data_IF_507260027848
#
_entry.id   IF_507260027848
#
_cell.length_a   1.000
_cell.length_b   1.000
_cell.length_c   1.000
_cell.angle_alpha   90.00
_cell.angle_beta   90.00
_cell.angle_gamma   90.00
#
_symmetry.space_group_name_H-M   'P 1'
#
loop_
_entity.id
_entity.type
_entity.pdbx_description
1 polymer ?
#
# COMPACT_ATOMS: atom_id res chain seq x y z
N UNK A 1 -1.33 -9.11 17.67
CA UNK A 1 -1.91 -8.67 17.02
C UNK A 1 -2.58 -9.19 15.72
N UNK A 2 -3.67 -9.69 15.66
CA UNK A 2 -3.95 -10.36 14.86
C UNK A 2 -4.72 -9.03 13.29
N UNK A 3 -4.51 -9.12 12.00
CA UNK A 3 -4.94 -8.52 11.03
C UNK A 3 -5.79 -9.01 10.10
N UNK A 4 -7.06 -8.40 9.96
CA UNK A 4 -7.95 -9.12 9.24
C UNK A 4 -7.50 -9.05 7.61
N UNK A 5 -7.19 -9.73 6.65
CA UNK A 5 -7.22 -9.46 5.41
C UNK A 5 -8.39 -9.66 4.82
N UNK A 6 -8.72 -8.42 3.81
CA UNK A 6 -9.94 -8.22 3.05
C UNK A 6 -9.29 -8.55 1.63
N UNK A 7 -10.43 -8.53 0.35
CA UNK A 7 -10.03 -8.74 -0.89
C UNK A 7 -10.84 -7.07 -1.56
N UNK A 8 -9.46 -6.23 -1.93
CA UNK A 8 -10.44 -5.05 -1.88
C UNK A 8 -10.39 -4.79 -4.02
N UNK A 9 -11.37 -4.35 -4.65
CA UNK A 9 -11.06 -4.43 -5.97
C UNK A 9 -11.55 -2.78 -6.29
N UNK A 10 -10.21 -2.51 -6.26
CA UNK A 10 -10.17 -0.51 -7.38
C UNK A 10 -10.75 -0.79 -8.70
N UNK A 11 -11.89 0.33 -8.96
CA UNK A 11 -12.63 0.19 -10.03
C UNK A 11 -11.86 1.28 -10.43
N UNK A 12 -11.63 1.99 -10.23
CA UNK A 12 -10.26 3.43 -11.03
C UNK A 12 -9.16 2.95 -10.27
N UNK A 13 -7.90 3.97 -10.93
CA UNK A 13 -6.59 4.24 -10.61
C UNK A 13 -6.94 5.33 -9.66
N UNK A 14 -6.07 5.27 -8.42
CA UNK A 14 -5.95 6.50 -7.74
C UNK A 14 -4.52 7.13 -8.05
N UNK A 15 -4.45 8.11 -8.33
CA UNK A 15 -3.32 9.36 -8.28
C UNK A 15 -2.83 9.75 -7.33
N UNK A 16 -1.36 9.87 -7.24
CA UNK A 16 -0.54 10.93 -6.62
C UNK A 16 0.53 11.42 -7.17
N UNK A 17 0.82 12.50 -6.65
CA UNK A 17 1.40 13.70 -7.00
C UNK A 17 2.85 13.72 -6.23
N UNK A 18 4.05 13.73 -6.47
CA UNK A 18 5.05 13.15 -6.10
C UNK A 18 6.22 14.61 -6.13
N UNK A 19 6.09 15.46 -5.07
CA UNK A 19 6.95 16.26 -4.69
C UNK A 19 8.27 15.28 -4.40
N UNK A 20 9.67 16.50 -4.90
CA UNK A 20 10.78 15.47 -4.53
C UNK A 20 11.81 14.51 -3.60
N UNK A 21 10.49 15.75 -1.71
CA UNK A 21 10.67 14.79 -0.88
C UNK A 21 9.70 14.91 -0.47
N UNK A 22 9.34 14.35 0.67
CA UNK A 22 8.33 14.52 1.69
C UNK A 22 8.34 16.22 2.06
N UNK A 23 9.22 17.19 2.09
CA UNK A 23 8.90 18.70 2.01
C UNK A 23 7.87 19.06 0.97
N UNK A 24 6.73 19.12 1.63
CA UNK A 24 5.93 20.60 0.46
C UNK A 24 6.42 21.76 0.25
N UNK A 25 6.64 21.88 -0.98
CA UNK A 25 6.97 22.98 -1.91
C UNK A 25 5.72 24.13 -1.48
N UNK A 26 6.19 25.57 -1.93
CA UNK A 26 5.57 26.78 -2.34
C UNK A 26 3.95 26.51 -3.00
N UNK A 27 4.14 25.90 -4.09
CA UNK A 27 3.25 25.24 -4.84
C UNK A 27 2.08 24.48 -4.90
N UNK A 28 2.62 23.24 -3.62
CA UNK A 28 1.70 22.23 -3.30
C UNK A 28 0.80 22.97 -2.43
N UNK A 29 0.74 24.12 -1.67
CA UNK A 29 -0.07 24.92 -1.32
C UNK A 29 -1.11 25.41 -1.47
N UNK A 30 -1.09 25.89 -2.84
CA UNK A 30 -1.99 26.67 -3.59
C UNK A 30 -2.65 25.52 -4.19
N UNK A 31 -2.22 24.23 -4.80
CA UNK A 31 -3.19 23.25 -5.32
C UNK A 31 -4.26 22.12 -4.62
N UNK A 32 -5.12 23.14 -5.29
CA UNK A 32 -6.62 22.74 -4.61
C UNK A 32 -7.56 21.28 -4.97
N UNK A 33 -6.52 20.84 -5.96
CA UNK A 33 -6.61 19.01 -6.16
C UNK A 33 -5.92 17.98 -5.28
N UNK A 34 -5.19 18.47 -4.34
CA UNK A 34 -4.33 17.81 -3.81
C UNK A 34 -4.72 17.63 -2.29
N UNK A 35 -4.82 16.48 -1.97
CA UNK A 35 -5.32 16.05 -0.68
C UNK A 35 -4.04 15.18 -0.11
N UNK A 36 -4.19 16.27 1.08
CA UNK A 36 -2.68 15.89 2.34
C UNK A 36 -3.11 14.91 3.06
N UNK A 37 -4.21 14.35 3.21
CA UNK A 37 -4.62 13.57 4.67
C UNK A 37 -4.43 12.11 3.88
N UNK A 38 -3.71 12.01 2.77
CA UNK A 38 -3.47 10.54 1.72
C UNK A 38 -2.35 10.73 1.58
N UNK A 39 -1.20 9.47 2.06
CA UNK A 39 -0.15 9.34 1.41
C UNK A 39 -0.02 8.39 1.13
N UNK A 40 0.93 7.97 -0.06
CA UNK A 40 1.28 6.31 -0.67
C UNK A 40 2.75 6.42 -0.66
N UNK A 41 2.80 5.29 0.11
CA UNK A 41 4.52 4.91 -0.23
C UNK A 41 4.63 3.12 -0.60
N UNK A 42 5.23 2.87 -1.76
CA UNK A 42 6.00 1.72 -2.09
C UNK A 42 7.18 1.23 -1.31
N UNK A 43 6.84 -0.22 -0.78
CA UNK A 43 7.79 -1.06 -0.47
C UNK A 43 8.44 -2.46 -1.38
N UNK A 44 9.56 -2.95 -1.93
CA UNK A 44 9.65 -3.91 -1.92
C UNK A 44 9.88 -5.08 -1.40
N UNK A 45 9.42 -6.37 -1.65
CA UNK A 45 9.69 -7.55 -0.75
C UNK A 45 11.09 -8.23 -1.29
N UNK A 46 11.84 -8.53 0.23
CA UNK A 46 13.18 -9.39 -0.53
C UNK A 46 12.22 -11.14 0.08
N UNK A 47 11.15 -11.21 -0.08
CA UNK A 47 10.92 -13.09 0.57
C UNK A 47 11.33 -13.62 -0.70
N UNK A 48 12.38 -14.57 -0.47
CA UNK A 48 12.62 -15.93 -1.01
C UNK A 48 10.70 -16.83 -1.45
N UNK A 49 10.03 -17.34 -2.41
CA UNK A 49 9.30 -18.42 -2.60
C UNK A 49 9.80 -19.79 -2.12
N UNK A 50 10.88 -19.62 -1.69
CA UNK A 50 11.13 -20.54 -1.11
C UNK A 50 11.44 -20.87 0.27
N UNK A 51 11.41 -19.45 1.08
CA UNK A 51 11.81 -19.34 2.35
C UNK A 51 10.34 -19.56 3.26
N UNK A 52 10.42 -20.46 3.98
CA UNK A 52 8.92 -21.23 4.40
C UNK A 52 8.97 -20.54 5.45
N UNK A 53 10.13 -19.55 6.36
CA UNK A 53 9.78 -18.32 7.41
C UNK A 53 10.40 -17.26 7.01
N UNK A 54 9.82 -16.37 6.27
CA UNK A 54 10.80 -15.30 6.29
C UNK A 54 10.78 -14.29 7.55
N UNK A 55 11.72 -13.37 7.56
CA UNK A 55 11.43 -12.68 9.07
C UNK A 55 10.22 -11.52 8.63
N UNK A 56 9.73 -10.50 9.70
CA UNK A 56 8.89 -9.45 8.88
C UNK A 56 9.29 -8.33 8.51
N UNK A 57 10.92 -8.26 9.02
CA UNK A 57 11.59 -7.11 8.25
C UNK A 57 11.97 -7.65 6.42
N UNK A 58 12.04 -8.62 5.64
CA UNK A 58 11.76 -9.20 4.75
C UNK A 58 10.38 -9.02 3.73
N UNK A 59 9.21 -8.90 4.27
CA UNK A 59 8.35 -8.09 3.66
C UNK A 59 7.96 -6.86 2.89
N UNK A 60 8.88 -6.00 3.94
CA UNK A 60 8.96 -3.98 3.81
C UNK A 60 10.31 -4.06 3.51
N UNK A 61 11.27 -3.78 2.31
CA UNK A 61 12.45 -3.03 2.14
C UNK A 61 11.77 -2.00 0.89
N UNK A 62 13.16 -0.89 1.09
CA UNK A 62 13.23 -0.31 0.52
C UNK A 62 11.88 0.88 0.19
N UNK A 63 12.13 1.11 1.41
CA UNK A 63 10.97 2.38 1.32
C UNK A 63 10.98 3.57 0.42
N UNK A 64 9.73 3.78 -0.16
CA UNK A 64 10.04 4.51 -1.67
C UNK A 64 8.88 5.90 -1.41
N UNK A 65 8.38 7.09 -1.08
CA UNK A 65 7.35 7.90 -0.83
C UNK A 65 6.64 8.16 -2.59
N UNK A 66 5.49 7.65 -2.60
CA UNK A 66 5.29 8.12 -3.95
C UNK A 66 4.34 9.38 -4.26
N UNK A 67 4.06 10.11 -3.29
CA UNK A 67 3.47 11.16 -3.11
C UNK A 67 1.74 11.18 -1.89
N UNK A 68 1.43 12.83 -2.30
CA UNK A 68 0.20 12.89 -1.68
C UNK A 68 -0.94 12.38 -2.93
N UNK A 69 -2.07 11.83 -2.26
CA UNK A 69 -3.28 11.93 -3.29
C UNK A 69 -3.61 13.19 -3.87
N UNK A 70 -4.51 12.94 -5.41
CA UNK A 70 -4.06 14.11 -6.41
C UNK A 70 -5.63 13.43 -6.96
N UNK A 71 -6.75 14.36 -6.90
CA UNK A 71 -7.78 14.16 -7.91
C UNK A 71 -7.25 14.21 -9.64
N UNK A 72 -6.24 14.84 -10.04
CA UNK A 72 -6.47 15.39 -11.72
C UNK A 72 -5.11 14.23 -12.08
N UNK A 73 -4.29 14.23 -12.97
CA UNK A 73 -3.39 13.73 -12.73
C UNK A 73 -2.15 13.58 -12.32
N UNK A 74 -1.42 12.15 -11.94
CA UNK A 74 -0.42 12.11 -11.01
C UNK A 74 1.12 11.49 -11.60
N UNK A 75 1.97 11.67 -10.99
CA UNK A 75 3.15 11.05 -11.14
C UNK A 75 3.31 9.58 -11.61
N UNK A 76 2.09 9.28 -10.10
CA UNK A 76 2.47 8.01 -9.91
C UNK A 76 0.66 7.20 -9.89
N UNK A 77 0.23 6.39 -9.69
CA UNK A 77 -0.85 6.08 -9.60
C UNK A 77 -1.07 4.35 -8.98
N UNK A 78 -1.52 4.12 -7.92
CA UNK A 78 -2.07 3.00 -7.43
C UNK A 78 -3.28 2.26 -8.57
N UNK A 79 -3.18 0.84 -9.48
CA UNK A 79 -3.75 0.66 -10.31
C UNK A 79 -4.97 0.10 -9.74
N UNK A 80 -6.30 0.37 -10.74
CA UNK A 80 -7.42 -0.44 -10.62
C UNK A 80 -6.81 -2.00 -11.38
N UNK A 81 -7.14 -2.93 -10.23
CA UNK A 81 -6.77 -3.97 -9.77
C UNK A 81 -7.15 -4.68 -8.51
N UNK A 82 -6.97 -6.02 -8.47
CA UNK A 82 -7.67 -6.49 -7.24
C UNK A 82 -6.35 -6.81 -6.34
N UNK A 83 -6.40 -6.13 -5.13
CA UNK A 83 -5.56 -6.44 -3.99
C UNK A 83 -5.93 -7.25 -2.50
N UNK A 84 -4.85 -7.61 -2.14
CA UNK A 84 -5.22 -8.06 -0.64
C UNK A 84 -4.79 -7.02 0.63
N UNK A 85 -5.83 -6.44 0.92
CA UNK A 85 -5.44 -5.26 2.17
C UNK A 85 -5.46 -5.52 3.66
N UNK A 86 -4.76 -5.07 4.32
CA UNK A 86 -4.83 -4.98 5.73
C UNK A 86 -4.88 -3.18 6.04
N UNK A 87 -6.14 -2.85 7.29
CA UNK A 87 -6.55 -1.61 7.74
C UNK A 87 -6.45 -1.70 9.17
N UNK A 88 -5.50 -0.21 10.02
CA UNK A 88 -5.54 -0.48 11.00
C UNK A 88 -5.00 0.93 11.59
N UNK A 89 -5.49 1.40 12.96
CA UNK A 89 -4.71 2.29 13.34
C UNK A 89 -3.55 2.68 14.11
N UNK A 90 -3.03 3.82 14.02
CA UNK A 90 -1.46 4.10 15.08
C UNK A 90 -0.69 3.27 13.96
N UNK A 91 0.00 4.08 12.64
CA UNK A 91 0.71 3.55 12.02
C UNK A 91 2.26 3.43 12.47
N UNK A 92 2.92 2.59 12.56
CA UNK A 92 4.02 2.15 12.91
C UNK A 92 4.68 0.98 12.26
N UNK A 93 5.88 1.03 12.12
CA UNK A 93 6.77 0.01 11.21
C UNK A 93 6.63 -1.38 11.61
N UNK A 94 6.63 -1.75 12.80
CA UNK A 94 5.94 -3.16 13.74
C UNK A 94 5.10 -3.71 12.94
N UNK A 95 3.82 -2.66 12.87
CA UNK A 95 2.42 -3.19 12.56
C UNK A 95 2.21 -3.18 10.98
N UNK A 96 3.00 -2.23 10.40
CA UNK A 96 3.18 -2.62 8.95
C UNK A 96 3.70 -3.95 8.59
N UNK A 97 4.71 -4.07 8.85
CA UNK A 97 5.37 -5.92 8.90
C UNK A 97 4.36 -6.83 8.98
N UNK A 98 3.86 -6.90 10.63
CA UNK A 98 2.60 -7.39 10.27
C UNK A 98 1.61 -7.86 9.52
N UNK A 99 1.28 -6.83 9.30
CA UNK A 99 0.13 -6.65 8.05
C UNK A 99 0.55 -7.21 6.72
N UNK A 100 2.10 -6.66 6.26
CA UNK A 100 2.42 -7.48 4.94
C UNK A 100 2.75 -9.52 5.41
N UNK A 101 3.18 -9.39 6.57
CA UNK A 101 3.04 -11.16 6.85
C UNK A 101 2.02 -11.69 6.84
N UNK A 102 0.61 -10.73 7.33
CA UNK A 102 -0.46 -11.41 7.28
C UNK A 102 -1.18 -11.78 6.06
N UNK A 103 -0.57 -10.82 4.48
CA UNK A 103 -1.36 -10.81 3.63
C UNK A 103 -0.78 -11.44 3.00
N UNK A 104 0.66 -12.16 3.56
CA UNK A 104 1.75 -13.06 2.29
C UNK A 104 0.83 -14.77 3.02
N UNK A 105 0.84 -14.81 4.10
CA UNK A 105 0.30 -15.79 4.75
C UNK A 105 -1.25 -16.34 4.04
N UNK A 106 -2.34 -15.34 4.73
CA UNK A 106 -3.34 -15.35 3.17
C UNK A 106 -3.25 -15.54 2.10
N UNK A 107 -2.53 -15.23 1.61
CA UNK A 107 -2.25 -15.67 -0.14
C UNK A 107 -1.48 -17.22 -0.13
N UNK A 108 -1.01 -17.43 0.57
CA UNK A 108 -0.50 -19.01 0.32
C UNK A 108 -1.48 -19.64 0.96
N UNK A 109 -2.51 -19.15 2.07
CA UNK A 109 -3.67 -20.23 2.34
C UNK A 109 -4.91 -20.15 1.49
N UNK A 110 -4.80 -19.21 0.32
CA UNK A 110 -5.75 -19.27 -0.23
C UNK A 110 -5.57 -19.56 -1.96
N UNK A 111 -3.90 -20.34 -1.68
CA UNK A 111 -3.24 -19.92 -3.26
C UNK A 111 -3.38 -19.15 -3.75
N UNK A 112 -3.26 -17.93 -3.97
CA UNK A 112 -3.51 -16.86 -4.29
C UNK A 112 -1.88 -16.60 -4.89
N UNK A 113 -1.49 -15.94 -6.16
CA UNK A 113 -0.22 -15.42 -6.75
C UNK A 113 -0.68 -14.01 -6.46
N UNK A 114 0.77 -13.18 -6.36
CA UNK A 114 0.96 -11.85 -6.75
C UNK A 114 1.20 -11.19 -7.59
N UNK A 115 0.55 -9.99 -8.11
CA UNK A 115 1.40 -10.16 -9.36
C UNK A 115 2.87 -9.41 -9.88
N UNK A 116 3.27 -8.92 -8.66
CA UNK A 116 4.61 -8.36 -8.31
C UNK A 116 5.13 -8.41 -7.15
N UNK A 117 6.11 -8.15 -6.52
CA UNK A 117 7.06 -7.78 -5.30
C UNK A 117 7.00 -6.57 -4.78
N UNK A 118 5.88 -5.80 -5.08
CA UNK A 118 5.34 -4.55 -4.59
C UNK A 118 3.98 -4.63 -3.40
N UNK A 119 4.74 -3.99 -2.24
CA UNK A 119 3.58 -3.73 -0.94
C UNK A 119 3.30 -2.46 -1.37
N UNK A 120 2.10 -1.81 -1.58
CA UNK A 120 2.07 -0.15 -1.06
C UNK A 120 1.48 0.16 0.11
N UNK A 121 1.41 0.63 0.70
CA UNK A 121 1.30 1.45 2.37
C UNK A 121 0.42 2.59 2.01
N UNK A 122 -0.29 3.01 1.84
CA UNK A 122 -1.55 4.02 2.08
C UNK A 122 -1.69 4.85 3.70
N UNK A 123 -1.36 5.72 3.90
CA UNK A 123 -1.46 6.52 5.43
C UNK A 123 -2.71 7.41 4.90
N UNK A 124 -4.32 7.53 5.71
CA UNK A 124 -4.43 8.06 5.77
C UNK A 124 -5.08 9.20 7.25
N UNK A 125 -5.53 10.05 6.78
CA UNK A 125 -5.99 11.19 8.13
C UNK A 125 -7.36 10.99 8.08
N UNK A 126 -8.23 10.11 8.93
CA UNK A 126 -9.82 10.39 8.89
C UNK A 126 -10.29 10.81 10.49
N UNK A 127 -10.83 11.96 10.17
CA UNK A 127 -11.54 12.34 11.81
C UNK A 127 -10.46 12.71 12.98
N UNK A 128 -9.58 12.64 12.79
CA UNK A 128 -8.39 13.36 13.52
C UNK A 128 -7.52 12.30 13.96
N UNK A 129 -8.20 10.88 13.37
CA UNK A 129 -6.97 9.49 13.36
C UNK A 129 -6.12 9.40 12.17
N UNK A 130 -4.97 9.12 12.70
CA UNK A 130 -4.34 8.38 11.53
C UNK A 130 -4.36 6.80 11.05
N UNK A 131 -4.83 6.13 10.32
CA UNK A 131 -5.30 5.18 9.88
C UNK A 131 -3.97 4.58 8.69
N UNK A 132 -3.54 3.38 8.78
CA UNK A 132 -2.65 2.87 7.46
C UNK A 132 -3.61 1.67 6.71
N UNK A 133 -3.30 1.55 5.65
CA UNK A 133 -3.46 0.28 4.52
C UNK A 133 -2.18 -0.18 3.97
N UNK A 134 -2.05 -1.42 4.29
CA UNK A 134 -1.12 -2.66 3.58
C UNK A 134 -1.83 -2.76 2.05
N UNK A 135 -1.35 -2.62 0.88
CA UNK A 135 -1.86 -3.29 -0.23
C UNK A 135 -1.25 -4.26 -0.84
N UNK A 136 -1.34 -5.17 -1.81
CA UNK A 136 -0.36 -6.25 -2.24
C UNK A 136 -1.74 -6.67 -3.43
N UNK A 137 -1.00 -6.16 -4.68
CA UNK A 137 -1.68 -6.76 -5.96
C UNK A 137 -1.63 -8.41 -6.33
N UNK A 138 -2.74 -8.68 -6.60
CA UNK A 138 -3.20 -10.12 -6.69
C UNK A 138 -3.87 -10.45 -8.30
N UNK A 139 -3.42 -11.83 -8.05
CA UNK A 139 -3.71 -12.04 -9.99
C UNK A 139 -5.16 -12.49 -9.65
N UNK A 140 -6.23 -11.61 -10.73
CA UNK A 140 -7.29 -12.45 -10.57
C UNK A 140 -7.63 -13.16 -11.66
N UNK A 141 -8.04 -14.69 -11.49
CA UNK A 141 -8.59 -15.50 -12.26
C UNK A 141 -9.31 -15.28 -12.52
N UNK A 142 -9.08 -14.90 -14.18
CA UNK A 142 -10.03 -14.54 -15.88
C UNK A 142 -11.15 -16.04 -15.17
N UNK A 143 -12.31 -15.35 -15.35
CA UNK A 143 -13.26 -16.37 -15.26
C UNK A 143 -13.42 -16.83 -16.94
N UNK A 144 -13.00 -18.05 -17.13
CA UNK A 144 -13.33 -18.70 -18.36
C UNK A 144 -14.57 -18.62 -18.85
#
# INVERSE_FOLDING_TARGET
MAFLVRKLHLLENLYYFCDADESISEDLEKNSTIDRSEKLYVYKTTVDKKNLEPKPEDFLREKKFLGYRTFDTGDFSLAKASYFFVQAQEPNETAFQKAAEAIYLEALWQNIRFVDDLFYLRILEEGGKMLFQILRTIETKRAI
#
